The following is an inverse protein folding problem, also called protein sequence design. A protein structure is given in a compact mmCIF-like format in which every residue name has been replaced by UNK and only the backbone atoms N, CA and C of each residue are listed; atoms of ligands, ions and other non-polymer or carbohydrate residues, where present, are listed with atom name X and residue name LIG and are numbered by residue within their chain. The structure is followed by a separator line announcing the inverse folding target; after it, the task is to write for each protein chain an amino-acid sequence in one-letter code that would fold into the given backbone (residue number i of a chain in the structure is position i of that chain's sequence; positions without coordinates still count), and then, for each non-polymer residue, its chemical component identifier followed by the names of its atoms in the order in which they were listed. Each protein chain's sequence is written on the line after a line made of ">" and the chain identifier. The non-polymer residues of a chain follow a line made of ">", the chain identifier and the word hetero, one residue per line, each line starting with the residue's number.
data_IF_105682766926
#
_entry.id   IF_105682766926
#
_cell.length_a   1.000
_cell.length_b   1.000
_cell.length_c   1.000
_cell.angle_alpha   90.00
_cell.angle_beta   90.00
_cell.angle_gamma   90.00
#
_symmetry.space_group_name_H-M   'P 1'
#
loop_
_entity.id
_entity.type
_entity.pdbx_description
1 polymer ?
#
# COMPACT_ATOMS: atom_id res chain seq x y z
N UNK A 1 -4.70 -10.40 -16.11
CA UNK A 1 -4.56 -12.02 -15.01
C UNK A 1 -3.00 -12.12 -14.12
N UNK A 2 -1.82 -11.39 -14.64
CA UNK A 2 -0.77 -11.38 -13.59
C UNK A 2 -0.97 -10.32 -12.54
N UNK A 3 -1.88 -9.51 -12.72
CA UNK A 3 -2.19 -8.16 -12.03
C UNK A 3 -2.41 -7.90 -10.88
N UNK A 4 -3.58 -8.62 -10.73
CA UNK A 4 -4.32 -9.20 -9.48
C UNK A 4 -4.40 -10.38 -8.89
N UNK A 5 -2.97 -10.64 -9.00
CA UNK A 5 -2.83 -11.64 -8.02
C UNK A 5 -1.50 -11.51 -7.52
N UNK A 6 -0.64 -10.28 -8.10
CA UNK A 6 0.37 -9.67 -7.73
C UNK A 6 0.01 -8.71 -6.61
N UNK A 7 -1.21 -7.71 -6.67
CA UNK A 7 -2.23 -7.35 -5.57
C UNK A 7 -2.60 -8.20 -4.21
N UNK A 8 -2.94 -9.09 -4.76
CA UNK A 8 -3.13 -10.68 -4.00
C UNK A 8 -2.37 -10.93 -2.92
N UNK A 9 -0.98 -10.87 -3.29
CA UNK A 9 0.28 -11.65 -2.75
C UNK A 9 0.31 -9.96 -1.82
N UNK A 10 0.20 -8.77 -2.24
CA UNK A 10 0.88 -8.03 -1.32
C UNK A 10 0.30 -7.86 -0.44
N UNK A 11 -1.77 -7.55 -0.81
CA UNK A 11 -2.70 -7.70 0.83
C UNK A 11 -2.10 -8.43 1.54
N UNK A 12 -1.97 -9.60 1.48
CA UNK A 12 -1.61 -10.84 2.30
C UNK A 12 0.10 -10.64 2.70
N UNK A 13 0.26 -10.28 2.00
CA UNK A 13 2.21 -9.72 2.65
C UNK A 13 1.55 -8.86 4.02
N UNK A 14 0.74 -7.27 3.35
CA UNK A 14 0.26 -6.51 4.70
C UNK A 14 -0.04 -6.74 5.87
N UNK A 15 -1.31 -7.95 5.22
CA UNK A 15 -1.54 -8.72 6.76
C UNK A 15 -1.10 -9.51 7.37
N UNK A 16 -0.25 -10.23 6.95
CA UNK A 16 0.71 -10.78 7.67
C UNK A 16 2.06 -9.93 8.71
N UNK A 17 2.15 -8.68 7.71
CA UNK A 17 3.35 -8.03 8.88
C UNK A 17 2.16 -7.57 9.74
N UNK A 18 0.92 -6.60 9.90
CA UNK A 18 0.45 -6.44 10.80
C UNK A 18 -0.09 -7.44 12.03
N UNK A 19 -0.26 -8.64 11.09
CA UNK A 19 -0.43 -10.05 12.20
C UNK A 19 0.60 -9.86 12.71
N UNK A 20 1.39 -9.78 12.56
CA UNK A 20 3.12 -10.28 13.41
C UNK A 20 3.51 -9.06 14.60
N UNK A 21 2.89 -7.71 13.98
CA UNK A 21 2.95 -6.94 15.44
C UNK A 21 2.01 -7.13 16.18
N UNK A 22 0.42 -7.76 15.82
CA UNK A 22 -0.28 -7.60 16.63
C UNK A 22 0.28 -8.94 17.64
N UNK A 23 0.56 -10.24 17.36
CA UNK A 23 1.12 -10.94 17.91
C UNK A 23 2.27 -10.70 18.76
N UNK A 24 3.14 -9.73 18.36
CA UNK A 24 4.45 -8.71 19.16
C UNK A 24 3.65 -8.02 20.60
N UNK A 25 2.47 -7.38 19.81
CA UNK A 25 2.01 -6.76 20.98
C UNK A 25 1.50 -7.79 22.78
N UNK A 26 0.43 -9.07 22.15
CA UNK A 26 0.23 -9.49 23.02
C UNK A 26 1.47 -10.28 23.65
N UNK A 27 2.90 -11.29 22.95
CA UNK A 27 3.23 -11.74 23.39
C UNK A 27 4.41 -11.14 23.89
N UNK A 28 5.13 -9.93 24.12
CA UNK A 28 5.37 -9.36 24.72
C UNK A 28 7.08 -9.21 24.04
N UNK A 29 7.58 -9.09 24.58
CA UNK A 29 9.67 -8.33 24.61
C UNK A 29 10.51 -9.71 23.94
N UNK A 30 10.25 -9.95 22.54
CA UNK A 30 10.53 -10.96 21.50
C UNK A 30 11.33 -9.74 20.81
N UNK A 31 12.16 -9.10 20.36
CA UNK A 31 13.45 -8.90 19.79
C UNK A 31 13.93 -9.48 18.39
N UNK A 32 13.50 -11.00 18.13
CA UNK A 32 13.83 -11.70 16.63
C UNK A 32 12.34 -11.50 16.00
N UNK A 33 11.10 -11.90 16.61
CA UNK A 33 10.27 -11.27 15.95
C UNK A 33 9.71 -10.37 15.84
N UNK A 34 10.12 -9.26 16.01
CA UNK A 34 10.33 -7.60 15.83
C UNK A 34 11.18 -7.87 14.50
N UNK A 35 12.34 -7.99 15.00
CA UNK A 35 13.08 -7.47 13.35
C UNK A 35 12.61 -8.42 12.36
N UNK A 36 12.07 -9.35 12.45
CA UNK A 36 11.43 -9.89 11.34
C UNK A 36 9.88 -9.13 10.66
N UNK A 37 9.39 -9.28 11.88
CA UNK A 37 8.10 -8.03 11.10
C UNK A 37 8.22 -6.87 10.35
N UNK A 38 9.47 -6.35 10.89
CA UNK A 38 10.15 -5.44 10.90
C UNK A 38 10.98 -5.36 9.31
N UNK A 39 11.52 -6.29 8.92
CA UNK A 39 12.01 -6.50 7.61
C UNK A 39 11.08 -7.16 7.01
N UNK A 40 10.07 -7.49 7.09
CA UNK A 40 8.88 -7.46 5.70
C UNK A 40 8.11 -6.27 6.12
N UNK A 41 7.82 -5.60 7.13
CA UNK A 41 7.00 -4.38 6.69
C UNK A 41 7.79 -3.57 5.53
N UNK A 42 9.14 -2.84 6.28
CA UNK A 42 9.98 -2.16 5.06
C UNK A 42 10.23 -2.51 3.90
N UNK A 43 10.00 -3.96 3.80
CA UNK A 43 9.92 -4.27 2.80
C UNK A 43 8.73 -4.40 1.29
N UNK A 44 7.90 -4.69 2.06
CA UNK A 44 6.44 -3.98 1.32
C UNK A 44 6.07 -2.23 1.58
N UNK A 45 6.97 -2.03 2.17
CA UNK A 45 6.47 -0.08 2.47
C UNK A 45 7.63 -0.08 0.93
N UNK A 46 8.32 0.17 0.33
CA UNK A 46 9.92 0.00 -0.16
C UNK A 46 9.14 -0.66 -2.12
N UNK A 47 8.67 -1.72 -1.92
CA UNK A 47 7.99 -2.04 -3.07
C UNK A 47 6.14 -1.17 -3.32
N UNK A 48 5.78 -0.59 -2.70
CA UNK A 48 4.47 -0.19 -2.48
C UNK A 48 5.06 1.54 -2.77
N UNK A 49 6.37 2.20 -2.09
CA UNK A 49 6.68 3.26 -3.01
C UNK A 49 7.45 3.33 -4.39
N UNK A 50 8.02 2.23 -5.06
CA UNK A 50 8.34 2.07 -6.25
C UNK A 50 7.30 2.31 -6.98
N UNK A 51 6.01 1.33 -6.73
CA UNK A 51 5.38 1.33 -7.42
C UNK A 51 4.04 2.41 -7.78
N UNK A 52 4.44 3.37 -6.57
CA UNK A 52 3.84 4.64 -6.78
C UNK A 52 4.65 5.57 -7.52
N UNK A 53 5.42 5.76 -7.13
CA UNK A 53 6.67 6.50 -8.09
C UNK A 53 6.74 5.86 -9.89
N UNK A 54 6.20 4.76 -9.76
CA UNK A 54 6.11 3.87 -11.37
C UNK A 54 4.99 4.22 -11.85
N UNK A 55 3.71 4.58 -11.27
CA UNK A 55 2.64 4.96 -11.59
C UNK A 55 2.94 6.56 -11.95
N UNK A 56 3.28 7.67 -11.07
CA UNK A 56 3.66 9.15 -11.50
C UNK A 56 4.34 8.84 -12.74
N UNK A 57 5.28 8.46 -12.94
CA UNK A 57 6.09 8.19 -14.27
C UNK A 57 5.19 8.12 -14.86
N UNK A 58 4.20 7.44 -15.33
CA UNK A 58 2.92 6.92 -16.37
C UNK A 58 2.11 8.20 -16.75
N UNK A 59 2.21 9.32 -15.95
CA UNK A 59 1.14 10.38 -15.62
C UNK A 59 1.29 11.71 -16.04
N UNK A 60 2.79 11.37 -15.79
CA UNK A 60 3.43 13.20 -15.95
C UNK A 60 4.02 13.17 -17.26
N UNK A 61 4.13 14.50 -17.72
CA UNK A 61 4.66 14.55 -19.48
C UNK A 61 5.78 14.76 -19.02
N UNK A 62 6.80 14.24 -20.17
CA UNK A 62 8.50 13.96 -20.59
C UNK A 62 8.85 15.81 -20.55
N UNK A 63 8.43 16.60 -20.47
CA UNK A 63 8.47 18.08 -20.60
C UNK A 63 8.54 18.60 -19.55
N UNK A 64 8.11 18.28 -18.57
CA UNK A 64 7.71 18.61 -17.47
C UNK A 64 8.33 18.08 -16.17
N UNK A 65 8.61 16.84 -16.18
CA UNK A 65 8.92 15.73 -15.23
C UNK A 65 9.31 16.07 -13.95
N UNK A 66 10.43 16.72 -13.97
CA UNK A 66 10.78 17.24 -12.23
C UNK A 66 10.11 17.88 -11.78
N UNK A 67 9.23 18.78 -12.23
CA UNK A 67 8.07 19.65 -11.23
C UNK A 67 7.12 18.68 -11.20
N UNK A 68 6.38 18.21 -12.26
CA UNK A 68 5.30 17.89 -11.84
C UNK A 68 5.45 16.13 -11.24
N UNK A 69 6.35 15.65 -11.24
CA UNK A 69 6.97 14.62 -9.93
C UNK A 69 7.23 15.07 -8.67
N UNK A 70 7.89 15.97 -8.44
CA UNK A 70 7.93 16.69 -6.96
C UNK A 70 6.62 17.36 -6.64
N UNK A 71 6.00 17.72 -6.94
CA UNK A 71 4.43 18.38 -7.33
C UNK A 71 3.86 16.57 -6.23
N UNK A 72 3.50 15.68 -6.95
CA UNK A 72 2.92 14.43 -7.13
C UNK A 72 3.36 13.95 -5.69
N UNK A 73 4.75 13.86 -5.51
CA UNK A 73 5.14 13.11 -4.75
C UNK A 73 5.34 13.82 -3.45
N UNK A 74 4.83 15.56 -3.07
CA UNK A 74 4.82 16.20 -2.05
C UNK A 74 3.41 15.97 -1.59
N UNK A 75 2.28 15.79 -2.65
CA UNK A 75 1.21 15.13 -2.15
C UNK A 75 1.06 13.76 -1.81
N UNK A 76 1.60 12.91 -2.27
CA UNK A 76 2.04 11.03 -1.53
C UNK A 76 2.43 10.92 -0.56
N UNK A 77 3.46 12.14 -0.06
CA UNK A 77 3.71 12.13 1.62
C UNK A 77 2.90 12.42 2.44
N UNK A 78 1.67 13.26 2.35
CA UNK A 78 0.83 13.46 3.24
C UNK A 78 0.24 12.95 3.78
N UNK A 79 -0.48 11.14 3.69
CA UNK A 79 -1.10 10.16 4.07
C UNK A 79 0.24 9.87 5.66
N UNK A 80 1.36 9.96 5.44
CA UNK A 80 2.37 9.70 6.08
C UNK A 80 2.47 10.59 6.97
N UNK A 81 2.52 11.44 6.91
CA UNK A 81 2.80 12.74 8.02
C UNK A 81 1.66 12.79 8.87
N UNK A 82 0.22 12.54 8.39
CA UNK A 82 -1.09 12.62 8.82
C UNK A 82 -1.41 11.53 10.01
N UNK A 83 -0.83 10.31 9.20
CA UNK A 83 -1.40 8.79 9.70
C UNK A 83 -0.78 8.72 11.03
N UNK A 84 0.62 9.15 11.24
CA UNK A 84 1.90 9.11 12.29
C UNK A 84 1.08 9.99 13.59
N UNK A 85 0.95 11.32 13.39
CA UNK A 85 -0.12 11.59 15.09
C UNK A 85 -1.24 10.75 15.71
N UNK A 86 -2.00 10.20 14.37
CA UNK A 86 -3.25 9.53 14.81
C UNK A 86 -2.72 8.20 14.99
N UNK A 87 -1.97 7.78 14.66
CA UNK A 87 -1.64 6.66 15.09
C UNK A 87 -1.08 6.74 16.62
N UNK A 88 0.07 7.51 17.17
CA UNK A 88 0.45 8.13 18.31
C UNK A 88 -0.73 8.21 19.27
N UNK A 89 -1.73 9.02 18.97
CA UNK A 89 -2.97 9.95 19.89
C UNK A 89 -3.83 7.96 19.69
N UNK A 90 -3.87 7.13 19.12
CA UNK A 90 -4.65 5.85 19.11
C UNK A 90 -3.57 5.35 20.29
N UNK A 91 -2.27 5.00 20.06
CA UNK A 91 -1.29 4.65 21.20
C UNK A 91 -1.15 4.18 22.21
N UNK A 92 -1.60 6.02 22.77
CA UNK A 92 -2.17 6.64 23.66
C UNK A 92 -2.78 6.68 24.25
N UNK A 93 -4.17 6.29 23.79
CA UNK A 93 -5.71 5.55 24.31
C UNK A 93 -6.27 4.50 24.76
N UNK A 94 -5.59 3.77 23.60
CA UNK A 94 -5.87 2.18 23.97
C UNK A 94 -4.57 1.01 23.52
N UNK A 95 -3.35 1.51 24.11
CA UNK A 95 -2.12 1.25 24.09
C UNK A 95 -1.78 0.60 22.32
N UNK A 96 -0.63 -0.47 22.63
CA UNK A 96 0.02 -0.97 21.60
C UNK A 96 -0.95 -2.38 20.85
N UNK A 97 -1.61 -2.68 21.81
CA UNK A 97 -2.47 -3.95 21.24
C UNK A 97 -3.85 -3.34 20.53
N UNK A 98 -4.42 -2.53 20.86
CA UNK A 98 -6.07 -1.39 20.27
C UNK A 98 -5.33 -0.71 19.04
N UNK A 99 -3.68 -0.36 18.92
CA UNK A 99 -3.13 0.18 17.72
C UNK A 99 -3.35 -0.81 16.19
N UNK A 100 -2.55 -1.63 17.40
CA UNK A 100 -2.50 -3.35 16.29
C UNK A 100 -3.42 -3.72 15.60
N UNK A 101 -4.33 -3.93 16.30
CA UNK A 101 -5.79 -5.03 16.36
C UNK A 101 -6.46 -3.81 14.78
N UNK A 102 -6.87 -2.29 15.37
CA UNK A 102 -6.95 -1.27 14.12
C UNK A 102 -6.29 -1.47 12.73
N UNK A 103 -5.15 -1.64 12.66
CA UNK A 103 -3.91 -1.95 11.86
C UNK A 103 -4.66 -3.11 11.21
N UNK A 104 -4.78 -4.71 11.86
CA UNK A 104 -4.76 -5.21 11.23
C UNK A 104 -6.48 -5.61 10.80
N UNK A 105 -7.64 -4.86 11.20
CA UNK A 105 -8.55 -5.13 11.18
C UNK A 105 -8.79 -3.80 9.94
N UNK A 106 -7.77 -2.99 9.43
CA UNK A 106 -7.74 -2.08 8.22
C UNK A 106 -7.05 -2.46 6.96
N UNK A 107 -6.35 -3.77 7.16
CA UNK A 107 -5.69 -4.52 6.37
C UNK A 107 -6.53 -5.51 5.67
N UNK A 108 -7.49 -5.87 6.50
CA UNK A 108 -8.68 -6.65 5.64
C UNK A 108 -9.87 -5.54 4.77
N UNK A 109 -9.95 -4.56 5.43
CA UNK A 109 -9.94 -3.44 4.42
C UNK A 109 -9.98 -3.43 2.81
N UNK A 110 -8.53 -4.07 2.45
CA UNK A 110 -8.28 -3.95 1.15
C UNK A 110 -8.60 -5.22 0.26
N UNK A 111 -9.44 -6.15 0.84
CA UNK A 111 -10.50 -7.11 0.42
C UNK A 111 -11.83 -6.37 -0.91
N UNK A 112 -12.35 -5.53 -0.15
CA UNK A 112 -13.40 -5.06 -0.76
C UNK A 112 -12.60 -4.29 -1.94
N UNK A 113 -11.41 -3.48 -1.74
CA UNK A 113 -10.83 -2.57 -2.45
C UNK A 113 -10.61 -3.43 -3.70
N UNK A 114 -9.87 -4.45 -3.72
CA UNK A 114 -9.48 -5.54 -4.31
C UNK A 114 -11.05 -6.09 -5.34
N UNK A 115 -11.65 -6.15 -4.65
CA UNK A 115 -13.23 -6.62 -5.08
C UNK A 115 -13.56 -5.33 -6.53
N UNK A 116 -13.92 -4.60 -5.82
CA UNK A 116 -13.78 -3.39 -6.73
C UNK A 116 -13.20 -3.15 -7.89
N UNK A 117 -11.83 -2.86 -7.60
CA UNK A 117 -11.15 -3.55 -8.62
C UNK A 117 -11.00 -4.57 -9.77
N UNK A 118 -11.22 -5.57 -9.07
CA UNK A 118 -11.46 -6.60 -9.65
C UNK A 118 -12.99 -6.47 -10.63
N UNK A 119 -14.09 -6.19 -10.51
CA UNK A 119 -15.08 -5.40 -10.99
C UNK A 119 -14.45 -4.15 -12.58
N UNK A 120 -13.88 -3.51 -12.09
CA UNK A 120 -13.10 -2.36 -12.81
C UNK A 120 -12.09 -2.99 -13.83
N UNK A 121 -11.51 -4.18 -13.61
CA UNK A 121 -10.85 -4.92 -14.45
C UNK A 121 -11.07 -5.89 -15.38
N UNK A 122 -12.22 -6.59 -14.95
CA UNK A 122 -12.94 -7.36 -15.69
C UNK A 122 -14.06 -6.38 -16.57
N UNK A 123 -14.35 -5.49 -16.27
CA UNK A 123 -15.36 -4.79 -16.86
C UNK A 123 -14.54 -3.48 -18.02
N UNK A 124 -13.95 -3.55 -18.06
CA UNK A 124 -12.63 -3.26 -19.49
C UNK A 124 -11.84 -4.16 -19.93
N UNK A 125 -12.50 -4.82 -21.16
CA UNK A 125 -11.69 -5.39 -21.70
C UNK A 125 -10.28 -4.83 -22.33
N UNK A 126 -9.28 -5.60 -22.38
CA UNK A 126 -8.05 -5.22 -22.78
C UNK A 126 -7.51 -5.21 -24.64
N UNK A 127 -8.69 -3.96 -25.08
CA UNK A 127 -8.12 -3.54 -26.17
C UNK A 127 -7.58 -2.71 -26.20
N UNK A 128 -6.49 -2.55 -25.50
CA UNK A 128 -5.55 -2.62 -26.50
C UNK A 128 -5.80 -1.40 -27.69
N UNK A 129 -5.35 -0.15 -27.36
CA UNK A 129 -4.87 0.92 -28.00
C UNK A 129 -3.99 0.85 -28.80
N UNK A 130 -4.39 -0.66 -29.72
CA UNK A 130 -3.55 -0.71 -31.25
C UNK A 130 -3.98 -0.02 -31.99
N UNK A 131 -5.47 -0.03 -32.07
CA UNK A 131 -6.54 0.56 -33.66
C UNK A 131 -6.01 2.14 -33.70
N UNK A 132 -5.65 2.83 -32.68
CA UNK A 132 -5.46 4.27 -32.64
C UNK A 132 -4.22 4.80 -33.50
N UNK A 133 -3.75 3.73 -33.67
CA UNK A 133 -2.16 3.50 -34.49
C UNK A 133 -2.51 3.31 -35.62
N UNK A 134 -3.82 2.19 -36.13
CA UNK A 134 -4.45 1.84 -37.68
C UNK A 134 -5.31 2.75 -38.20
N UNK A 135 -5.99 3.24 -37.62
CA UNK A 135 -7.36 4.26 -37.86
C UNK A 135 -6.98 5.45 -38.61
N UNK A 136 -6.03 6.49 -38.25
CA UNK A 136 -6.02 7.78 -38.31
C UNK A 136 -4.98 8.41 -38.73
#
# INVERSE_FOLDING_TARGET
>A
RSLFKCLLWFGLLQALTNGLFLLLAFSGKNVGLLALAVMLDNFAAGMGSTALVVMFMRIVDKRFTATQLSFLVAIATLPRIFIGPIAAYIQLKIGWVGLYEVAWALSFGYLPFLYVLKNSLIGRHPKFALSHILSA
#
